data_IF_090263430666
#
_entry.id   IF_090263430666
#
_cell.length_a   1.000
_cell.length_b   1.000
_cell.length_c   1.000
_cell.angle_alpha   90.00
_cell.angle_beta   90.00
_cell.angle_gamma   90.00
#
_symmetry.space_group_name_H-M   'P 1'
#
loop_
_entity.id
_entity.type
_entity.pdbx_description
1 polymer ?
#
# COMPACT_ATOMS: atom_id res chain seq x y z
N UNK A 1 26.43 2.94 4.34
CA UNK A 1 25.26 3.19 2.92
C UNK A 1 25.36 4.36 2.72
N UNK A 2 25.35 4.91 1.17
CA UNK A 2 24.97 6.17 0.77
C UNK A 2 23.65 6.58 1.42
N UNK A 3 22.91 7.40 1.01
CA UNK A 3 21.46 7.98 1.44
C UNK A 3 20.44 7.11 0.44
N UNK A 4 19.59 6.77 0.45
CA UNK A 4 18.61 5.83 -0.67
C UNK A 4 17.97 7.37 -1.25
N UNK A 5 18.16 7.48 -2.52
CA UNK A 5 17.74 8.82 -3.47
C UNK A 5 16.26 8.36 -3.37
N UNK A 6 15.43 10.06 -2.89
CA UNK A 6 14.71 10.08 -3.34
C UNK A 6 13.99 10.33 -4.20
N UNK A 7 13.08 9.74 -5.65
CA UNK A 7 12.63 10.24 -6.57
C UNK A 7 11.71 11.10 -6.83
N UNK A 8 11.78 12.69 -7.28
CA UNK A 8 11.37 13.31 -7.22
C UNK A 8 10.00 13.30 -8.10
N UNK A 9 8.77 13.54 -7.95
CA UNK A 9 7.70 13.09 -8.95
C UNK A 9 8.06 13.29 -10.64
N UNK A 10 7.22 12.27 -11.04
CA UNK A 10 7.49 12.67 -13.02
C UNK A 10 6.47 13.58 -13.26
N UNK A 11 5.57 13.51 -12.39
CA UNK A 11 3.90 14.38 -12.92
C UNK A 11 4.25 15.56 -11.92
N UNK A 12 4.39 16.98 -12.70
CA UNK A 12 4.89 18.07 -12.22
C UNK A 12 3.66 18.97 -11.11
N UNK A 13 2.58 18.31 -11.61
CA UNK A 13 1.26 18.84 -11.04
C UNK A 13 1.49 17.81 -9.66
N UNK A 14 1.69 17.35 -9.31
CA UNK A 14 2.00 16.54 -8.19
C UNK A 14 3.39 16.93 -7.25
N UNK A 15 3.08 17.49 -5.80
CA UNK A 15 3.47 17.29 -4.51
C UNK A 15 4.20 16.52 -3.84
N UNK A 16 5.17 16.78 -2.86
CA UNK A 16 6.03 15.95 -1.97
C UNK A 16 4.58 16.42 -0.77
N UNK A 17 4.38 15.10 -0.27
CA UNK A 17 3.38 16.07 1.31
C UNK A 17 4.26 16.04 2.10
N UNK A 18 5.31 16.47 2.55
CA UNK A 18 6.17 16.98 3.44
C UNK A 18 7.55 17.52 2.70
N UNK A 19 8.59 18.40 3.16
CA UNK A 19 10.13 18.65 2.81
C UNK A 19 10.59 17.48 3.38
N UNK A 20 12.01 17.31 2.53
CA UNK A 20 12.70 16.03 2.93
C UNK A 20 13.04 15.92 4.24
N UNK A 21 13.73 17.48 5.00
CA UNK A 21 14.14 16.85 6.00
C UNK A 21 12.56 17.24 7.12
N UNK A 22 11.88 17.44 6.99
CA UNK A 22 10.44 17.23 7.58
C UNK A 22 10.32 15.54 7.56
N UNK A 23 10.30 14.96 6.71
CA UNK A 23 9.93 13.64 6.76
C UNK A 23 11.55 12.88 6.87
N UNK A 24 12.19 13.04 6.77
CA UNK A 24 13.80 12.00 7.67
C UNK A 24 13.42 12.48 8.77
N UNK A 25 13.05 13.26 9.50
CA UNK A 25 12.87 13.19 10.86
C UNK A 25 11.56 12.89 11.74
N UNK A 26 10.24 12.52 11.21
CA UNK A 26 8.86 12.25 11.63
C UNK A 26 7.92 11.75 10.86
N UNK A 27 8.65 10.60 9.64
CA UNK A 27 8.11 9.50 8.84
C UNK A 27 7.40 8.72 9.46
N UNK A 28 7.89 8.20 10.83
CA UNK A 28 7.53 7.34 11.54
C UNK A 28 6.16 7.83 12.42
N UNK A 29 6.01 8.96 12.49
CA UNK A 29 5.87 9.55 13.24
C UNK A 29 4.23 9.87 13.14
N UNK A 30 3.80 10.00 10.92
CA UNK A 30 2.81 9.95 10.09
C UNK A 30 2.64 8.76 9.81
N UNK A 31 3.34 7.57 9.98
CA UNK A 31 3.16 6.05 9.44
C UNK A 31 2.54 5.90 10.83
N UNK A 32 3.19 6.06 11.83
CA UNK A 32 2.11 5.40 13.09
C UNK A 32 0.63 5.64 13.61
N UNK A 33 0.85 7.37 13.49
CA UNK A 33 -0.53 8.06 13.65
C UNK A 33 -1.67 7.20 12.64
N UNK A 34 -1.63 7.40 10.95
CA UNK A 34 -2.36 7.31 10.37
C UNK A 34 -2.76 5.16 10.31
N UNK A 35 -2.01 4.49 10.98
CA UNK A 35 -1.90 3.35 11.13
C UNK A 35 -3.50 3.27 12.10
N UNK A 36 -2.76 3.72 13.45
CA UNK A 36 -3.50 3.94 14.64
C UNK A 36 -5.09 4.36 13.92
N UNK A 37 -5.13 5.23 13.25
CA UNK A 37 -6.11 6.03 12.83
C UNK A 37 -7.16 4.79 11.73
N UNK A 38 -6.47 4.10 11.30
CA UNK A 38 -7.12 3.11 10.40
C UNK A 38 -6.93 1.91 10.72
N UNK A 39 -6.29 1.25 12.21
CA UNK A 39 -6.65 -0.12 12.64
C UNK A 39 -7.53 0.53 13.73
N UNK A 40 -7.98 1.05 14.83
CA UNK A 40 -8.44 1.83 15.63
C UNK A 40 -9.64 2.16 15.08
N UNK A 41 -9.28 3.20 14.47
CA UNK A 41 -10.46 4.12 14.27
C UNK A 41 -11.29 3.55 12.81
N UNK A 42 -10.39 3.18 12.08
CA UNK A 42 -11.32 2.29 10.86
C UNK A 42 -11.55 3.75 9.61
N UNK A 43 -10.67 4.63 10.23
CA UNK A 43 -10.58 6.16 9.06
C UNK A 43 -9.77 5.63 7.98
N UNK A 44 -10.27 5.61 6.73
CA UNK A 44 -9.24 5.62 5.37
C UNK A 44 -9.32 6.56 4.64
N UNK A 45 -8.68 6.90 3.35
CA UNK A 45 -8.49 7.44 2.30
C UNK A 45 -8.32 9.19 2.91
N UNK A 46 -7.01 9.14 3.45
CA UNK A 46 -6.43 10.36 3.41
C UNK A 46 -5.35 10.83 2.73
N UNK A 47 -4.72 11.84 2.09
CA UNK A 47 -3.81 11.61 1.63
C UNK A 47 -2.24 11.08 2.35
N UNK A 48 -2.18 11.78 3.39
CA UNK A 48 -0.86 10.81 3.92
C UNK A 48 -1.39 8.95 4.02
N UNK A 49 -2.33 8.19 3.61
CA UNK A 49 -2.41 7.54 3.54
C UNK A 49 -1.17 6.44 2.91
N UNK A 50 -0.76 5.25 3.74
CA UNK A 50 0.66 4.33 3.65
C UNK A 50 0.08 4.17 2.02
N UNK A 51 -0.36 3.89 1.56
CA UNK A 51 -0.80 3.47 -0.24
C UNK A 51 -0.48 4.28 -1.04
N UNK A 52 -0.60 5.76 -0.40
CA UNK A 52 0.03 6.65 -1.01
C UNK A 52 0.91 7.21 -1.33
N UNK A 53 1.85 6.77 -0.18
CA UNK A 53 3.50 6.52 0.24
C UNK A 53 3.95 5.85 -0.97
N UNK A 54 3.63 4.82 -1.17
CA UNK A 54 4.07 3.67 -1.26
C UNK A 54 3.72 3.65 -3.04
N UNK A 55 2.76 4.45 -3.72
CA UNK A 55 2.29 4.56 -4.78
C UNK A 55 2.99 5.81 -5.34
N UNK A 56 3.89 6.62 -4.42
CA UNK A 56 5.03 7.50 -5.17
C UNK A 56 6.26 7.08 -4.98
N UNK A 57 6.55 6.14 -3.52
CA UNK A 57 7.66 6.12 -3.44
C UNK A 57 8.34 4.71 -3.94
N UNK A 58 7.36 3.54 -4.44
CA UNK A 58 8.15 2.49 -5.28
C UNK A 58 7.57 2.23 -6.63
N UNK A 59 8.76 2.79 -7.02
CA UNK A 59 8.61 2.91 -8.73
C UNK A 59 9.06 1.50 -9.14
N UNK A 60 8.95 1.44 -10.67
CA UNK A 60 9.52 0.32 -11.14
C UNK A 60 10.78 1.06 -11.70
N UNK A 61 12.10 -0.07 -11.70
CA UNK A 61 13.33 0.22 -12.10
C UNK A 61 13.44 0.02 -13.87
N UNK A 62 14.60 0.05 -14.10
CA UNK A 62 14.99 0.21 -15.32
C UNK A 62 14.48 -0.85 -16.31
N UNK A 63 14.55 -1.87 -16.01
CA UNK A 63 13.74 -2.81 -16.42
C UNK A 63 12.48 -3.28 -15.99
N UNK A 64 11.36 -2.52 -15.67
CA UNK A 64 10.33 -2.43 -15.48
C UNK A 64 9.37 -3.10 -14.26
N UNK A 65 10.51 -3.38 -13.41
CA UNK A 65 10.30 -4.51 -12.37
C UNK A 65 10.46 -3.89 -11.29
N UNK A 66 8.88 -4.00 -9.95
CA UNK A 66 9.35 -3.44 -8.83
C UNK A 66 10.11 -4.35 -7.71
N UNK A 67 10.82 -3.54 -7.52
CA UNK A 67 12.16 -4.55 -6.54
C UNK A 67 11.29 -4.50 -5.23
N UNK A 68 11.51 -6.16 -4.79
CA UNK A 68 10.55 -6.63 -3.79
C UNK A 68 11.08 -6.24 -2.61
N UNK A 69 10.36 -6.31 -1.38
CA UNK A 69 10.93 -5.67 0.20
C UNK A 69 12.45 -6.22 0.64
N UNK A 70 12.32 -7.39 0.01
CA UNK A 70 13.92 -7.86 0.69
C UNK A 70 14.97 -7.02 -0.34
N UNK A 71 14.63 -6.11 -1.26
CA UNK A 71 16.31 -5.71 -2.14
C UNK A 71 16.56 -4.54 -1.74
N UNK A 72 17.67 -4.25 -1.82
CA UNK A 72 18.30 -2.67 -1.60
C UNK A 72 17.82 -1.66 -2.73
N UNK A 73 17.34 -2.16 -4.22
CA UNK A 73 16.73 -1.43 -4.41
C UNK A 73 15.27 -1.03 -4.12
N UNK A 74 14.63 -1.23 -3.00
CA UNK A 74 13.01 -1.10 -2.41
C UNK A 74 13.78 0.08 -1.88
N UNK A 75 12.82 1.03 -2.45
CA UNK A 75 13.18 2.50 -1.22
C UNK A 75 13.35 2.36 0.43
N UNK A 76 12.05 1.62 0.76
CA UNK A 76 11.81 1.05 2.03
C UNK A 76 12.58 0.33 2.76
N UNK A 77 13.31 -0.40 2.53
CA UNK A 77 14.57 -1.24 2.83
C UNK A 77 15.71 -0.41 2.82
N UNK A 78 15.89 0.16 1.72
CA UNK A 78 17.16 1.12 1.48
C UNK A 78 17.51 2.18 2.45
N UNK A 79 16.18 2.93 2.76
CA UNK A 79 16.17 3.51 4.25
C UNK A 79 16.22 2.82 5.23
N UNK A 80 15.86 2.18 5.99
CA UNK A 80 15.64 1.24 7.26
C UNK A 80 17.02 0.62 6.91
N UNK A 81 17.67 0.26 6.15
CA UNK A 81 19.12 -0.37 6.60
C UNK A 81 20.18 1.15 6.76
N UNK A 82 19.60 1.97 5.89
CA UNK A 82 20.84 3.22 6.51
C UNK A 82 20.50 4.00 7.92
N UNK A 83 19.20 3.78 8.04
CA UNK A 83 18.89 4.34 9.32
C UNK A 83 19.40 2.94 10.33
N UNK A 84 19.83 1.86 10.42
CA UNK A 84 19.39 0.57 10.99
C UNK A 84 18.07 0.60 12.01
N UNK A 85 17.23 0.43 11.52
CA UNK A 85 15.88 0.38 12.21
C UNK A 85 15.17 -0.79 11.11
N UNK A 86 14.52 -1.39 11.98
CA UNK A 86 13.71 -2.58 11.35
C UNK A 86 12.74 -2.18 11.06
N UNK A 87 11.95 -2.78 9.96
CA UNK A 87 10.55 -2.43 9.44
C UNK A 87 9.45 -3.98 10.04
N UNK A 88 8.51 -3.53 10.84
CA UNK A 88 7.36 -4.55 11.26
C UNK A 88 6.73 -5.19 9.89
N UNK A 89 6.21 -6.05 10.15
CA UNK A 89 5.57 -7.20 8.96
C UNK A 89 4.09 -6.15 8.74
N UNK A 90 3.61 -6.06 9.77
CA UNK A 90 2.47 -5.08 9.44
C UNK A 90 2.51 -3.99 8.80
N UNK A 91 3.78 -2.97 8.73
CA UNK A 91 3.89 -1.62 8.20
C UNK A 91 4.40 -1.20 6.88
N UNK A 92 4.89 -3.25 6.31
CA UNK A 92 5.01 -3.13 4.78
C UNK A 92 4.45 -4.11 4.22
N UNK A 93 3.60 -5.26 4.91
CA UNK A 93 2.70 -6.43 4.35
C UNK A 93 1.92 -5.69 3.04
N UNK A 94 1.88 -4.37 2.28
CA UNK A 94 1.17 -3.95 1.00
C UNK A 94 2.20 -3.41 0.34
N UNK A 95 3.44 -3.28 0.23
CA UNK A 95 5.27 -3.11 -0.66
C UNK A 95 4.68 -2.91 -1.68
N UNK A 96 3.79 -3.02 -2.33
CA UNK A 96 3.48 -2.88 -3.54
C UNK A 96 2.25 -1.94 -3.94
N UNK A 97 3.04 -0.46 -5.27
CA UNK A 97 1.91 0.02 -5.18
C UNK A 97 0.82 -0.05 -6.27
N UNK A 98 -0.11 0.48 -5.80
CA UNK A 98 -1.32 -0.18 -6.20
C UNK A 98 -1.84 0.53 -7.80
N UNK A 99 -1.32 1.52 -8.01
CA UNK A 99 -1.39 2.37 -9.58
C UNK A 99 -1.04 1.35 -10.66
N UNK A 100 0.58 0.09 -10.27
CA UNK A 100 0.41 -1.03 -11.37
C UNK A 100 0.12 -2.07 -11.48
N UNK A 101 -1.04 -2.47 -10.37
CA UNK A 101 -1.72 -3.60 -10.47
C UNK A 101 -2.97 -3.42 -11.34
N UNK A 102 -3.02 -4.37 -12.07
CA UNK A 102 -3.89 -4.25 -13.14
C UNK A 102 -4.80 -5.37 -12.62
N UNK A 103 -6.05 -5.05 -11.94
CA UNK A 103 -7.44 -5.85 -11.94
C UNK A 103 -8.06 -5.85 -12.86
N UNK A 104 -7.66 -6.94 -13.41
CA UNK A 104 -8.99 -7.72 -14.42
C UNK A 104 -10.14 -7.82 -13.94
N UNK A 105 -11.37 -7.28 -15.06
CA UNK A 105 -12.82 -7.49 -15.49
C UNK A 105 -13.19 -8.49 -14.68
N UNK A 106 -12.34 -9.86 -14.78
CA UNK A 106 -12.81 -11.24 -14.25
C UNK A 106 -12.66 -11.41 -13.02
N UNK A 107 -12.52 -10.78 -12.08
CA UNK A 107 -12.25 -10.33 -10.43
C UNK A 107 -13.95 -10.11 -10.54
N UNK A 108 -14.88 -8.78 -10.73
CA UNK A 108 -16.09 -8.83 -10.81
C UNK A 108 -17.14 -10.15 -11.21
N UNK A 109 -16.42 -10.85 -12.37
CA UNK A 109 -17.67 -11.90 -12.52
C UNK A 109 -17.43 -12.85 -11.73
N UNK A 110 -16.31 -13.64 -11.04
CA UNK A 110 -16.66 -14.33 -9.67
C UNK A 110 -17.15 -13.24 -8.63
N UNK A 111 -16.80 -12.10 -8.29
CA UNK A 111 -18.04 -11.43 -7.16
C UNK A 111 -19.00 -11.85 -7.21
N UNK A 112 -19.56 -11.40 -8.44
CA UNK A 112 -21.26 -12.03 -8.90
C UNK A 112 -21.68 -13.22 -9.01
N UNK A 113 -20.72 -13.89 -9.15
CA UNK A 113 -21.37 -16.11 -9.37
C UNK A 113 -20.94 -16.16 -7.90
N UNK A 114 -19.84 -15.34 -7.04
CA UNK A 114 -20.35 -15.73 -5.67
C UNK A 114 -21.46 -15.25 -4.97
N UNK A 115 -21.58 -14.27 -4.98
CA UNK A 115 -23.15 -13.31 -4.47
C UNK A 115 -24.55 -14.04 -4.96
N UNK A 116 -24.16 -15.01 -6.16
CA UNK A 116 -25.20 -15.57 -7.03
C UNK A 116 -25.41 -16.83 -6.12
N UNK A 117 -24.01 -17.52 -5.41
CA UNK A 117 -24.57 -18.78 -5.25
C UNK A 117 -24.76 -18.76 -3.47
N UNK A 118 -24.44 -17.67 -3.30
CA UNK A 118 -24.32 -17.23 -1.47
C UNK A 118 -26.17 -17.03 -1.22
N UNK A 119 -26.80 -16.17 -2.50
CA UNK A 119 -28.06 -16.10 -2.35
C UNK A 119 -29.24 -16.86 -2.78
N UNK A 120 -28.41 -18.01 -3.44
CA UNK A 120 -29.19 -19.58 -3.85
C UNK A 120 -29.26 -20.14 -2.37
N UNK A 121 -27.85 -20.09 -1.58
CA UNK A 121 -27.72 -21.36 -0.22
C UNK A 121 -29.10 -20.75 0.44
N UNK A 122 -28.90 -19.55 0.41
CA UNK A 122 -29.62 -18.95 1.77
C UNK A 122 -31.67 -19.06 1.11
N UNK A 123 -31.83 -19.01 0.31
CA UNK A 123 -33.34 -19.22 -0.53
C UNK A 123 -33.28 -20.83 0.14
N UNK A 124 -32.21 -21.75 -0.46
CA UNK A 124 -32.64 -23.75 0.28
C UNK A 124 -32.78 -23.34 1.53
N UNK A 125 -31.61 -22.58 2.43
CA UNK A 125 -31.84 -22.67 4.11
C UNK A 125 -33.37 -21.92 4.73
N UNK A 126 -33.94 -21.55 3.72
CA UNK A 126 -35.34 -21.34 4.06
C UNK A 126 -36.33 -22.24 3.84
N UNK A 127 -36.23 -22.36 2.61
CA UNK A 127 -37.35 -23.91 2.51
C UNK A 127 -36.92 -25.24 3.09
N UNK A 128 -36.24 -25.61 4.03
CA UNK A 128 -36.08 -26.81 4.73
C UNK A 128 -36.85 -26.33 6.13
N UNK A 129 -37.51 -25.63 6.21
CA UNK A 129 -38.27 -25.19 7.77
C UNK A 129 -40.03 -25.14 7.30
N UNK A 130 -40.41 -25.62 6.33
CA UNK A 130 -42.03 -25.64 6.26
C UNK A 130 -42.48 -26.63 5.89
#
# INVERSE_FOLDING_TARGET
MPFPTVHEPKDESKKCIQPEDEMRRNHMKYILHERDETMHEGIRGEPEGLSNCIDCHVEPGDNGEIAGIESKEHFCNACHQYAAVQIDCFQCHADRPQKYIKRDEHSSSLHQQLQQTLAASETSAKGVNQ
#
